data_IF_856727764647
#
_entry.id   IF_856727764647
#
_cell.length_a   1.000
_cell.length_b   1.000
_cell.length_c   1.000
_cell.angle_alpha   90.00
_cell.angle_beta   90.00
_cell.angle_gamma   90.00
#
_symmetry.space_group_name_H-M   'P 1'
#
loop_
_entity.id
_entity.type
_entity.pdbx_description
1 polymer ?
#
# COMPACT_ATOMS: atom_id res chain seq x y z
N UNK A 1 -13.96 -7.19 -11.04
CA UNK A 1 -12.13 -8.08 -10.51
C UNK A 1 -12.15 -9.52 -10.54
N UNK A 2 -12.84 -9.86 -11.42
CA UNK A 2 -12.98 -11.37 -11.42
C UNK A 2 -12.78 -11.42 -12.94
N UNK A 3 -12.15 -12.29 -13.36
CA UNK A 3 -11.69 -12.71 -14.73
C UNK A 3 -11.51 -14.73 -15.07
N UNK A 4 -12.30 -15.44 -15.21
CA UNK A 4 -12.28 -16.57 -15.62
C UNK A 4 -12.80 -17.20 -14.59
N UNK A 5 -13.83 -16.62 -13.77
CA UNK A 5 -13.64 -17.52 -12.63
C UNK A 5 -12.73 -17.30 -11.33
N UNK A 6 -12.03 -16.06 -11.53
CA UNK A 6 -10.41 -16.05 -10.60
C UNK A 6 -10.65 -14.81 -10.28
N UNK A 7 -10.21 -14.52 -8.96
CA UNK A 7 -10.18 -13.30 -8.40
C UNK A 7 -8.57 -12.54 -9.56
N UNK A 8 -8.98 -11.70 -10.06
CA UNK A 8 -8.21 -10.75 -10.89
C UNK A 8 -7.81 -9.47 -10.06
N UNK A 9 -6.84 -9.26 -9.16
CA UNK A 9 -6.16 -8.59 -8.45
C UNK A 9 -5.47 -7.15 -9.03
N UNK A 10 -5.33 -5.96 -8.60
CA UNK A 10 -4.05 -5.37 -9.62
C UNK A 10 -2.81 -5.42 -9.71
N UNK A 11 -2.34 -6.37 -8.49
CA UNK A 11 -1.56 -7.45 -8.90
C UNK A 11 -1.06 -8.03 -10.09
N UNK A 12 -2.19 -8.58 -10.02
CA UNK A 12 -1.95 -9.82 -11.29
C UNK A 12 -2.31 -9.05 -12.23
N UNK A 13 -3.27 -8.20 -12.47
CA UNK A 13 -3.33 -7.49 -13.71
C UNK A 13 -2.09 -6.96 -14.68
N UNK A 14 -1.31 -5.81 -13.17
CA UNK A 14 0.10 -4.92 -14.18
C UNK A 14 1.29 -5.49 -13.41
N UNK A 15 1.40 -6.50 -13.01
CA UNK A 15 3.13 -7.19 -12.15
C UNK A 15 2.81 -8.34 -13.34
N UNK A 16 1.47 -8.89 -13.30
CA UNK A 16 1.58 -10.34 -14.07
C UNK A 16 2.00 -11.72 -12.85
N UNK A 17 2.16 -12.93 -14.07
CA UNK A 17 2.69 -14.01 -13.21
C UNK A 17 3.72 -14.42 -13.93
N UNK A 18 4.31 -13.86 -14.98
CA UNK A 18 5.49 -14.50 -15.71
C UNK A 18 6.88 -13.45 -15.00
N UNK A 19 8.26 -13.35 -15.96
CA UNK A 19 9.08 -13.16 -15.53
C UNK A 19 8.96 -11.40 -15.33
N UNK A 20 9.61 -10.82 -14.34
CA UNK A 20 9.75 -9.56 -13.94
C UNK A 20 10.42 -8.91 -15.04
N UNK A 21 9.99 -7.51 -15.52
CA UNK A 21 10.70 -6.81 -16.19
C UNK A 21 11.78 -6.26 -15.14
N UNK A 22 13.15 -6.43 -16.17
CA UNK A 22 14.71 -6.71 -15.79
C UNK A 22 14.97 -5.46 -14.80
N UNK A 23 13.91 -4.40 -14.81
CA UNK A 23 14.22 -2.62 -14.03
C UNK A 23 12.96 -3.00 -13.05
N UNK A 24 12.55 -3.88 -12.53
CA UNK A 24 11.47 -4.41 -11.69
C UNK A 24 11.67 -4.77 -10.51
N UNK A 25 12.29 -4.70 -9.39
CA UNK A 25 12.13 -5.32 -8.30
C UNK A 25 11.26 -5.26 -7.45
N UNK A 26 10.82 -6.03 -6.55
CA UNK A 26 9.48 -6.06 -6.04
C UNK A 26 10.21 -6.96 -4.46
N UNK A 27 10.04 -6.79 -3.44
CA UNK A 27 10.07 -6.37 -2.02
C UNK A 27 9.03 -6.81 -1.48
N UNK A 28 8.49 -7.90 -1.37
CA UNK A 28 7.71 -8.68 -0.54
C UNK A 28 8.13 -8.74 1.61
N UNK A 29 7.01 -8.69 2.24
CA UNK A 29 7.37 -9.16 3.40
C UNK A 29 8.46 -8.01 4.18
N UNK A 30 8.35 -6.40 3.47
CA UNK A 30 8.78 -5.49 3.56
C UNK A 30 8.00 -4.46 4.21
N UNK A 31 8.23 -3.70 5.39
CA UNK A 31 7.26 -2.74 5.98
C UNK A 31 7.53 -1.48 6.33
N UNK A 32 7.45 -0.48 5.54
CA UNK A 32 7.94 0.81 5.46
C UNK A 32 8.00 1.79 6.75
N UNK A 33 8.96 2.48 7.34
CA UNK A 33 8.96 2.85 8.52
C UNK A 33 8.93 4.49 8.17
N UNK A 34 9.68 4.95 7.70
CA UNK A 34 9.97 6.15 7.57
C UNK A 34 10.12 6.51 6.13
N UNK A 35 10.51 7.36 5.55
CA UNK A 35 11.63 7.68 4.49
C UNK A 35 12.32 8.69 4.94
N UNK A 36 13.40 8.65 3.96
CA UNK A 36 14.86 9.42 4.47
C UNK A 36 14.64 10.78 3.67
N UNK A 37 15.14 12.17 4.65
CA UNK A 37 14.93 13.15 3.87
C UNK A 37 16.35 13.51 3.91
N UNK A 38 16.85 14.44 2.76
CA UNK A 38 17.90 15.17 2.98
C UNK A 38 17.40 16.72 3.01
N UNK A 39 17.79 17.15 3.95
CA UNK A 39 17.54 18.57 4.38
C UNK A 39 18.68 19.40 4.56
N UNK A 40 19.47 19.27 3.66
CA UNK A 40 20.97 20.43 3.42
C UNK A 40 20.14 21.15 2.88
N UNK A 41 18.94 21.58 2.21
CA UNK A 41 18.26 22.95 1.63
C UNK A 41 17.02 22.46 2.87
N UNK A 42 17.06 23.50 3.86
CA UNK A 42 15.78 23.51 4.67
C UNK A 42 14.31 23.85 3.47
N UNK A 43 14.86 24.87 3.04
CA UNK A 43 13.51 24.97 1.82
C UNK A 43 13.07 24.08 1.52
N UNK A 44 13.86 23.06 0.55
CA UNK A 44 13.11 22.31 0.08
C UNK A 44 13.81 20.47 -0.29
N UNK A 45 13.82 20.18 1.60
CA UNK A 45 13.70 18.96 2.05
C UNK A 45 13.42 18.15 0.48
N UNK A 46 14.01 17.06 0.22
CA UNK A 46 14.13 15.96 -0.84
C UNK A 46 14.25 14.57 -0.03
N UNK A 47 13.19 13.76 -0.62
CA UNK A 47 13.27 12.33 -0.35
C UNK A 47 14.33 11.13 -1.09
N UNK A 48 15.34 10.71 -0.53
CA UNK A 48 16.62 10.21 -0.84
C UNK A 48 16.66 8.61 -0.70
N UNK A 49 15.34 8.31 0.07
CA UNK A 49 15.35 6.54 -0.05
C UNK A 49 14.27 6.37 1.35
N UNK A 50 14.13 5.07 1.39
CA UNK A 50 12.94 4.55 2.43
C UNK A 50 13.76 3.47 3.37
N UNK A 51 13.28 3.71 4.74
CA UNK A 51 13.79 2.86 5.89
C UNK A 51 12.52 1.76 6.26
N UNK A 52 13.01 0.57 5.83
CA UNK A 52 11.50 -0.51 6.27
C UNK A 52 12.30 -1.79 7.24
N UNK A 53 11.32 -2.18 7.85
CA UNK A 53 11.90 -3.57 8.39
C UNK A 53 11.45 -4.83 7.29
N UNK A 54 12.37 -5.97 7.22
CA UNK A 54 12.26 -7.02 6.29
C UNK A 54 11.22 -7.68 7.75
N UNK A 55 10.43 -8.68 7.74
CA UNK A 55 9.68 -9.67 8.59
C UNK A 55 10.74 -11.09 8.53
N UNK A 56 11.71 -11.32 7.52
CA UNK A 56 12.59 -12.13 7.30
C UNK A 56 13.78 -12.72 8.24
N UNK A 57 13.83 -11.28 8.43
CA UNK A 57 15.45 -11.16 9.46
C UNK A 57 15.06 -9.82 10.73
N UNK A 58 13.87 -9.61 10.59
CA UNK A 58 13.54 -9.10 12.09
C UNK A 58 14.13 -7.84 12.34
N UNK A 59 14.90 -7.61 11.00
CA UNK A 59 16.62 -6.06 11.22
C UNK A 59 15.98 -4.82 10.16
N UNK A 60 16.06 -3.87 11.27
CA UNK A 60 16.29 -2.65 10.46
C UNK A 60 17.15 -3.03 9.01
N UNK A 61 16.12 -2.42 7.53
CA UNK A 61 17.05 -1.79 6.61
C UNK A 61 16.68 -0.72 5.89
N UNK A 62 17.98 -0.44 4.97
CA UNK A 62 17.73 1.33 4.83
C UNK A 62 17.89 0.51 2.88
N UNK A 63 16.33 0.79 1.99
CA UNK A 63 16.63 1.27 0.88
C UNK A 63 16.92 2.51 0.48
N UNK A 64 18.62 1.99 0.18
CA UNK A 64 19.08 3.35 -0.01
C UNK A 64 18.92 4.22 -1.41
N UNK A 65 18.94 5.23 -1.81
CA UNK A 65 19.69 6.31 -2.48
C UNK A 65 18.84 6.12 -3.83
N UNK A 66 17.80 7.11 -4.01
CA UNK A 66 17.29 7.56 -5.02
C UNK A 66 18.70 8.44 -5.79
N UNK A 67 19.91 8.08 -7.10
CA UNK A 67 21.09 7.89 -7.05
C UNK A 67 20.83 9.57 -7.59
N UNK A 68 21.89 10.13 -7.50
CA UNK A 68 21.75 12.26 -7.53
C UNK A 68 22.65 11.46 -8.55
N UNK A 69 22.31 11.34 -10.25
CA UNK A 69 23.14 11.87 -10.93
C UNK A 69 22.65 13.11 -11.84
N UNK A 70 22.84 13.98 -12.61
CA UNK A 70 22.45 15.13 -13.53
C UNK A 70 21.47 14.59 -14.28
N UNK A 71 21.79 13.02 -14.82
CA UNK A 71 21.28 12.54 -15.84
C UNK A 71 19.62 11.70 -15.22
N UNK A 72 19.51 11.20 -13.90
CA UNK A 72 18.52 10.62 -13.41
C UNK A 72 17.83 11.18 -11.93
N UNK A 73 17.10 11.47 -12.27
CA UNK A 73 16.07 11.88 -10.60
C UNK A 73 14.94 10.71 -10.21
N UNK A 74 15.31 10.31 -9.63
CA UNK A 74 14.39 8.64 -9.01
C UNK A 74 13.42 9.69 -8.09
N UNK A 75 12.16 9.19 -7.50
CA UNK A 75 11.44 9.63 -6.90
C UNK A 75 10.86 8.47 -5.65
N UNK A 76 10.43 9.19 -4.38
CA UNK A 76 9.54 8.10 -3.41
C UNK A 76 7.99 8.38 -4.00
N UNK A 77 7.28 7.53 -4.65
CA UNK A 77 6.30 7.53 -4.19
C UNK A 77 5.22 6.17 -3.09
N UNK A 78 4.45 7.14 -2.36
CA UNK A 78 4.01 7.25 -1.44
C UNK A 78 2.40 5.90 -1.84
N UNK A 79 2.17 4.38 -1.49
CA UNK A 79 0.92 4.29 -2.25
C UNK A 79 0.37 2.70 -1.17
N UNK A 80 0.92 3.71 0.71
CA UNK A 80 0.36 2.66 1.55
C UNK A 80 -1.17 2.48 1.86
N UNK A 81 -1.99 3.29 1.18
CA UNK A 81 -3.20 3.51 1.32
C UNK A 81 -3.44 4.95 2.23
N UNK A 82 -4.79 5.19 2.62
CA UNK A 82 -5.29 6.00 3.51
C UNK A 82 -4.98 6.07 4.89
N UNK A 83 -5.07 5.01 5.33
CA UNK A 83 -4.31 5.02 7.00
C UNK A 83 -2.63 4.58 6.86
N UNK A 84 -2.17 4.13 6.36
CA UNK A 84 -0.38 3.83 6.69
C UNK A 84 0.00 5.19 5.65
N UNK A 85 -0.11 5.31 4.92
CA UNK A 85 0.37 6.81 4.03
C UNK A 85 0.58 8.01 5.15
N UNK A 86 -0.18 8.27 5.67
CA UNK A 86 0.15 9.59 6.79
C UNK A 86 0.73 9.32 7.72
N UNK A 87 0.78 8.07 8.51
CA UNK A 87 1.51 7.55 9.23
C UNK A 87 3.50 7.52 9.15
N UNK A 88 3.10 7.10 7.91
CA UNK A 88 4.55 7.13 7.31
C UNK A 88 5.22 8.74 7.11
N UNK A 89 4.21 9.80 6.53
CA UNK A 89 4.48 11.20 6.69
C UNK A 89 5.02 11.51 7.78
N UNK A 90 4.12 11.08 8.91
CA UNK A 90 4.60 11.74 10.32
C UNK A 90 5.99 11.33 10.95
N UNK A 91 5.73 9.58 10.65
CA UNK A 91 7.08 9.67 11.00
C UNK A 91 8.61 10.01 10.46
N UNK A 92 8.04 10.49 9.05
CA UNK A 92 9.55 11.28 8.09
C UNK A 92 9.40 12.33 8.56
N UNK A 93 8.92 12.65 9.81
CA UNK A 93 8.65 14.41 9.67
C UNK A 93 7.85 15.11 9.08
N UNK A 94 7.07 14.98 8.25
CA UNK A 94 6.11 15.63 7.71
C UNK A 94 4.41 15.33 8.41
N UNK A 95 4.30 16.41 9.24
CA UNK A 95 2.80 16.12 9.92
C UNK A 95 2.64 17.72 10.90
N UNK A 96 1.63 17.50 11.73
CA UNK A 96 1.38 18.78 12.54
C UNK A 96 2.73 18.62 13.55
N UNK A 97 3.26 19.65 13.55
CA UNK A 97 4.28 19.90 14.24
C UNK A 97 5.74 19.29 13.56
N UNK A 98 5.62 18.96 12.36
CA UNK A 98 6.70 18.17 11.92
C UNK A 98 8.00 18.64 11.07
N UNK A 99 8.93 18.24 11.88
CA UNK A 99 10.65 19.22 11.84
C UNK A 99 11.06 19.24 10.58
N UNK A 100 10.56 18.19 9.36
CA UNK A 100 11.02 17.97 7.76
C UNK A 100 9.71 19.55 7.35
N UNK A 101 8.20 19.20 7.65
CA UNK A 101 7.65 20.16 7.23
C UNK A 101 6.22 19.67 8.08
N UNK A 102 5.83 21.03 8.42
CA UNK A 102 4.57 21.40 9.33
C UNK A 102 3.49 21.32 8.40
N UNK A 103 2.97 20.13 8.47
CA UNK A 103 1.73 19.78 7.38
C UNK A 103 0.60 18.91 8.74
N UNK A 104 0.01 20.42 9.32
CA UNK A 104 -1.20 19.41 10.02
C UNK A 104 -2.48 18.64 9.83
N UNK A 105 -2.58 18.94 8.33
CA UNK A 105 -3.79 17.92 7.47
C UNK A 105 -3.23 16.59 7.75
N UNK A 106 -1.90 16.26 7.43
CA UNK A 106 -1.72 14.86 7.48
C UNK A 106 -2.47 13.85 8.34
N UNK A 107 -2.88 13.02 7.88
CA UNK A 107 -4.06 11.90 8.95
C UNK A 107 -5.13 12.44 9.53
N UNK A 108 -5.92 13.58 8.91
CA UNK A 108 -7.09 14.00 9.17
C UNK A 108 -7.82 13.78 7.96
N UNK A 109 -9.42 14.08 8.72
CA UNK A 109 -10.36 13.96 7.27
C UNK A 109 -10.46 12.74 6.40
N UNK A 110 -9.99 11.63 7.64
CA UNK A 110 -10.21 10.07 7.26
C UNK A 110 -11.98 10.05 6.59
N UNK A 111 -12.46 9.43 5.40
CA UNK A 111 -13.36 9.38 4.97
C UNK A 111 -13.98 7.97 4.46
N UNK A 112 -14.72 7.29 4.83
CA UNK A 112 -15.19 6.22 4.92
C UNK A 112 -16.32 6.05 4.51
N UNK A 113 -17.22 5.07 3.80
CA UNK A 113 -18.57 4.20 3.83
C UNK A 113 -19.14 3.51 4.97
N UNK A 114 -20.20 4.00 6.04
CA UNK A 114 -20.77 2.92 6.91
C UNK A 114 -21.33 1.85 6.23
N UNK A 115 -20.96 0.78 6.63
CA UNK A 115 -21.65 -0.42 6.84
C UNK A 115 -22.45 -1.54 7.34
N UNK A 116 -23.96 -1.46 7.05
CA UNK A 116 -24.99 -2.17 7.78
C UNK A 116 -25.51 -3.30 7.12
N UNK A 117 -25.36 -4.71 8.03
CA UNK A 117 -25.44 -5.95 7.40
C UNK A 117 -26.55 -6.33 7.87
N UNK A 118 -27.76 -6.41 6.86
CA UNK A 118 -28.74 -7.13 6.96
C UNK A 118 -29.04 -8.59 6.93
N UNK A 119 -29.11 -9.42 7.74
CA UNK A 119 -29.03 -10.58 7.61
C UNK A 119 -30.60 -10.99 7.88
N UNK A 120 -30.59 -12.01 6.65
CA UNK A 120 -32.32 -12.87 7.01
C UNK A 120 -32.50 -14.19 6.85
N UNK A 121 -33.15 -14.79 7.08
CA UNK A 121 -33.43 -16.72 6.75
C UNK A 121 -33.56 -16.50 5.37
N UNK A 122 -33.67 -17.06 4.71
CA UNK A 122 -34.08 -17.69 2.98
C UNK A 122 -34.34 -19.18 2.98
N UNK A 123 -35.63 -19.22 2.11
CA UNK A 123 -36.26 -20.85 2.45
C UNK A 123 -35.22 -21.79 1.19
N UNK A 124 -35.12 -22.75 0.91
CA UNK A 124 -34.04 -23.46 0.33
C UNK A 124 -34.27 -23.33 -1.23
N UNK A 125 -35.39 -23.41 -1.56
CA UNK A 125 -35.87 -22.61 -3.38
C UNK A 125 -34.90 -21.32 -3.73
N UNK A 126 -35.25 -20.70 -2.27
CA UNK A 126 -34.22 -19.31 -2.47
C UNK A 126 -32.92 -19.27 -2.74
N UNK A 127 -32.85 -19.92 -1.82
CA UNK A 127 -30.85 -20.48 -1.91
C UNK A 127 -30.53 -20.88 -3.39
N UNK A 128 -31.30 -21.50 -3.79
CA UNK A 128 -30.72 -22.96 -5.29
C UNK A 128 -30.66 -21.86 -6.73
N UNK A 129 -31.58 -20.59 -5.96
CA UNK A 129 -31.84 -19.19 -7.40
C UNK A 129 -30.36 -18.16 -6.95
N UNK A 130 -29.72 -18.48 -5.75
CA UNK A 130 -28.49 -17.15 -5.57
C UNK A 130 -27.90 -18.21 -6.38
N UNK A 131 -27.19 -17.06 -6.98
CA UNK A 131 -25.99 -17.21 -8.02
C UNK A 131 -25.21 -15.95 -7.25
N UNK A 132 -24.88 -16.04 -5.70
CA UNK A 132 -24.56 -15.25 -5.63
C UNK A 132 -22.61 -15.63 -5.19
N UNK A 133 -21.92 -14.54 -5.75
CA UNK A 133 -20.35 -14.38 -5.41
C UNK A 133 -19.93 -14.95 -4.43
N UNK A 134 -20.72 -15.12 -3.34
CA UNK A 134 -20.34 -15.32 -1.96
C UNK A 134 -20.85 -16.70 -1.86
N UNK A 135 -21.41 -17.50 -2.87
CA UNK A 135 -21.97 -18.80 -2.63
C UNK A 135 -21.51 -19.98 -3.18
N UNK A 136 -19.86 -19.80 -3.28
CA UNK A 136 -19.32 -20.37 -3.85
C UNK A 136 -18.39 -21.67 -2.40
N UNK A 137 -19.40 -21.50 -1.41
CA UNK A 137 -18.96 -22.32 -0.73
C UNK A 137 -19.41 -23.84 -1.13
N UNK A 138 -18.59 -24.38 -2.03
CA UNK A 138 -18.69 -25.24 -2.66
C UNK A 138 -18.95 -26.26 -1.38
N UNK A 139 -20.14 -27.41 -1.84
CA UNK A 139 -19.92 -28.65 -1.49
C UNK A 139 -18.30 -29.36 -1.46
N UNK A 140 -17.78 -29.47 -0.36
CA UNK A 140 -16.25 -29.89 -0.98
C UNK A 140 -16.67 -31.66 -0.60
N UNK A 141 -17.71 -32.66 -1.50
CA UNK A 141 -17.27 -33.85 -1.79
C UNK A 141 -16.48 -33.95 -2.96
#
# INVERSE_FOLDING_TARGET
NIAGGVRNSVAASMIGKGSLLSNLVIKTDATVSRVIMDRSDTASPRAIGVEFFSNQSKTKAIAAALRRTPEATGEVVLSAGAIMTPQLLANSGIGEGGEVKDLPGVGKNLQDHPAVALVFRITPKMAERATSIYTVAGEME
#
